data_IF_142766317784
#
_entry.id   IF_142766317784
#
_cell.length_a   1.000
_cell.length_b   1.000
_cell.length_c   1.000
_cell.angle_alpha   90.00
_cell.angle_beta   90.00
_cell.angle_gamma   90.00
#
_symmetry.space_group_name_H-M   'P 1'
#
loop_
_entity.id
_entity.type
_entity.pdbx_description
1 polymer ?
#
# COMPACT_ATOMS: atom_id res chain seq x y z
N UNK A 1 -16.33 3.84 -9.78
CA UNK A 1 -15.23 3.34 -9.39
C UNK A 1 -15.27 1.99 -9.73
N UNK A 2 -14.03 1.79 -10.54
CA UNK A 2 -13.72 0.40 -11.72
C UNK A 2 -13.14 -0.26 -10.08
N UNK A 3 -13.36 -1.20 -9.56
CA UNK A 3 -13.27 -2.05 -8.72
C UNK A 3 -12.06 -3.13 -9.36
N UNK A 4 -10.72 -2.95 -8.28
CA UNK A 4 -10.08 -4.22 -8.75
C UNK A 4 -10.90 -5.62 -8.38
N UNK A 5 -11.55 -5.18 -7.38
CA UNK A 5 -11.91 -6.71 -6.67
C UNK A 5 -13.33 -6.54 -6.73
N UNK A 6 -14.57 -7.25 -7.34
CA UNK A 6 -16.14 -6.98 -7.49
C UNK A 6 -16.47 -7.10 -5.99
N UNK A 7 -15.68 -8.00 -5.10
CA UNK A 7 -16.35 -8.41 -3.96
C UNK A 7 -16.40 -7.63 -2.73
N UNK A 8 -15.36 -6.52 -2.62
CA UNK A 8 -15.49 -5.57 -1.61
C UNK A 8 -16.47 -4.84 -1.91
N UNK A 9 -17.28 -4.49 -2.54
CA UNK A 9 -18.47 -3.51 -2.25
C UNK A 9 -19.66 -4.57 -2.53
N UNK A 10 -20.60 -4.22 -1.03
CA UNK A 10 -21.78 -4.86 -0.74
C UNK A 10 -23.34 -4.91 -2.47
N UNK A 11 -23.24 -3.61 -3.25
CA UNK A 11 -23.53 -3.29 -4.47
C UNK A 11 -22.44 -2.40 -5.16
N UNK A 12 -22.45 -3.61 -6.36
CA UNK A 12 -21.92 -2.65 -7.13
C UNK A 12 -22.61 -2.14 -8.32
N UNK A 13 -22.65 -0.82 -9.01
CA UNK A 13 -23.16 -0.31 -10.10
C UNK A 13 -23.59 -0.85 -11.76
N UNK A 14 -22.59 -2.04 -11.55
CA UNK A 14 -22.24 -2.44 -13.04
C UNK A 14 -21.39 -3.63 -12.56
N UNK A 15 -21.05 -4.65 -13.11
CA UNK A 15 -20.38 -5.93 -13.77
C UNK A 15 -18.90 -6.06 -14.50
N UNK A 16 -17.87 -5.74 -14.13
CA UNK A 16 -17.43 -5.55 -15.22
C UNK A 16 -16.84 -6.86 -15.89
N UNK A 17 -17.59 -8.07 -15.74
CA UNK A 17 -17.53 -8.88 -16.80
C UNK A 17 -18.49 -9.16 -17.53
N UNK A 18 -19.34 -8.59 -17.51
CA UNK A 18 -20.41 -8.80 -18.54
C UNK A 18 -20.59 -7.45 -19.45
N UNK A 19 -20.71 -6.22 -18.56
CA UNK A 19 -20.92 -4.78 -19.29
C UNK A 19 -19.43 -4.49 -19.64
N UNK A 20 -18.05 -4.91 -19.95
CA UNK A 20 -17.02 -4.22 -20.49
C UNK A 20 -16.34 -5.73 -21.52
N UNK A 21 -16.24 -5.32 -22.56
CA UNK A 21 -15.09 -5.78 -23.91
C UNK A 21 -13.64 -5.24 -23.37
N UNK A 22 -12.86 -6.48 -22.43
CA UNK A 22 -11.18 -5.84 -22.88
C UNK A 22 -10.59 -5.79 -24.07
N UNK A 23 -10.03 -4.55 -24.34
CA UNK A 23 -9.33 -4.01 -25.52
C UNK A 23 -8.28 -4.48 -25.10
N UNK A 24 -6.92 -4.14 -24.50
CA UNK A 24 -6.00 -5.05 -23.96
C UNK A 24 -5.47 -4.30 -22.84
N UNK A 25 -4.47 -4.81 -21.96
CA UNK A 25 -3.83 -4.58 -20.84
C UNK A 25 -2.74 -3.08 -21.41
N UNK A 26 -2.69 -1.87 -20.27
CA UNK A 26 -1.60 -0.88 -21.21
C UNK A 26 -0.31 -1.18 -20.04
N UNK A 27 -0.17 -1.01 -19.22
CA UNK A 27 0.59 -0.93 -18.50
C UNK A 27 0.75 -2.02 -16.72
N UNK A 28 1.68 -2.63 -16.46
CA UNK A 28 1.91 -3.65 -15.25
C UNK A 28 3.04 -2.76 -14.33
N UNK A 29 2.33 -1.77 -13.41
CA UNK A 29 3.33 -1.16 -12.32
C UNK A 29 3.51 -2.33 -11.06
N UNK A 30 4.94 -1.85 -10.81
CA UNK A 30 4.79 -2.69 -9.46
C UNK A 30 4.62 -1.52 -7.96
N UNK A 31 4.33 -2.73 -7.07
CA UNK A 31 4.26 -1.99 -6.24
C UNK A 31 6.04 -1.64 -5.02
N UNK A 32 6.10 -0.86 -4.63
CA UNK A 32 7.29 -0.68 -3.89
C UNK A 32 6.37 -0.20 -2.20
N UNK A 33 7.02 -1.54 -1.01
CA UNK A 33 7.20 -1.03 -0.14
C UNK A 33 7.96 0.38 0.58
N UNK A 34 7.55 0.92 1.05
CA UNK A 34 8.25 2.14 1.92
C UNK A 34 7.73 2.71 2.86
N UNK A 35 8.98 3.29 3.58
CA UNK A 35 8.83 3.66 5.00
C UNK A 35 9.18 4.76 5.20
N UNK A 36 8.79 5.56 6.25
CA UNK A 36 9.69 6.81 6.22
C UNK A 36 10.92 6.67 6.82
N UNK A 37 12.24 7.45 6.20
CA UNK A 37 13.65 7.36 6.47
C UNK A 37 14.20 7.59 8.16
N UNK A 38 13.28 7.78 8.67
CA UNK A 38 13.22 8.15 10.42
C UNK A 38 13.21 6.77 11.02
N UNK A 39 12.49 6.04 10.63
CA UNK A 39 12.34 4.88 11.00
C UNK A 39 13.51 3.61 11.18
N UNK A 40 13.59 3.06 12.41
CA UNK A 40 14.48 2.08 12.79
C UNK A 40 14.91 0.69 11.40
N UNK A 41 13.85 0.30 10.54
CA UNK A 41 13.99 -0.35 10.09
C UNK A 41 15.05 -0.22 8.46
N UNK A 42 15.56 -1.10 8.53
CA UNK A 42 16.48 -1.00 7.42
C UNK A 42 16.29 -2.07 5.59
N UNK A 43 15.61 -3.13 6.74
CA UNK A 43 15.03 -3.76 5.27
C UNK A 43 13.78 -4.63 5.86
N UNK A 44 13.03 -5.32 4.87
CA UNK A 44 12.36 -6.22 5.06
C UNK A 44 12.32 -7.10 6.89
N UNK A 45 13.00 -8.05 6.44
CA UNK A 45 13.60 -8.32 7.58
C UNK A 45 13.52 -7.69 8.86
N UNK A 46 13.87 -6.89 9.19
CA UNK A 46 13.98 -5.61 10.55
C UNK A 46 12.56 -5.67 11.05
N UNK A 47 11.98 -4.59 9.53
CA UNK A 47 10.27 -4.73 9.66
C UNK A 47 9.25 -5.91 10.08
N UNK A 48 9.87 -7.47 9.66
CA UNK A 48 8.99 -7.72 9.72
C UNK A 48 9.05 -9.02 11.43
N UNK A 49 10.65 -8.52 11.93
CA UNK A 49 10.82 -8.81 13.01
C UNK A 49 10.18 -7.69 14.61
N UNK A 50 10.40 -6.67 13.91
CA UNK A 50 9.84 -5.44 15.00
C UNK A 50 8.41 -5.81 14.89
N UNK A 51 7.51 -6.15 13.75
CA UNK A 51 6.29 -6.09 13.56
C UNK A 51 5.43 -7.63 14.48
N UNK A 52 6.33 -8.38 14.03
CA UNK A 52 5.94 -9.59 15.15
C UNK A 52 6.26 -9.58 16.11
N UNK A 53 7.66 -8.88 17.01
CA UNK A 53 7.57 -8.32 18.30
C UNK A 53 6.39 -7.41 18.87
N UNK A 54 5.56 -6.55 18.07
CA UNK A 54 4.76 -5.13 18.46
C UNK A 54 3.50 -5.51 17.28
N UNK A 55 2.91 -6.74 17.77
CA UNK A 55 1.51 -7.05 16.87
C UNK A 55 0.47 -5.82 16.91
N UNK A 56 0.19 -5.25 15.71
CA UNK A 56 -0.71 -4.12 15.71
C UNK A 56 -0.46 -2.58 15.92
N UNK A 57 1.12 -2.70 16.37
CA UNK A 57 1.32 -1.40 16.08
C UNK A 57 1.85 -0.21 15.20
N UNK A 58 2.03 -0.86 14.25
CA UNK A 58 2.35 -0.24 12.90
C UNK A 58 1.53 -0.15 12.10
N UNK A 59 1.13 1.24 11.70
CA UNK A 59 0.56 1.44 10.34
C UNK A 59 0.65 1.56 9.39
N UNK A 60 0.05 0.86 8.17
CA UNK A 60 -0.31 0.78 6.67
C UNK A 60 -1.21 1.38 6.28
N UNK A 61 -0.58 2.26 5.60
CA UNK A 61 -1.28 3.12 4.74
C UNK A 61 -1.76 2.93 2.89
N UNK A 62 -2.72 3.08 2.60
CA UNK A 62 -2.92 2.66 0.91
C UNK A 62 -3.56 3.61 0.25
N UNK A 63 -3.54 3.91 -1.24
CA UNK A 63 -4.79 4.48 -1.70
C UNK A 63 -6.17 4.38 -1.78
N UNK A 64 -6.77 3.79 -0.81
CA UNK A 64 -7.88 3.45 -0.80
C UNK A 64 -8.31 1.54 -0.51
N UNK A 65 -9.73 1.58 0.04
CA UNK A 65 -10.02 0.28 0.21
C UNK A 65 -10.04 -0.65 -1.05
N UNK A 66 -9.04 -1.23 -1.52
CA UNK A 66 -9.78 -2.22 -2.63
C UNK A 66 -8.66 -1.86 -4.03
N UNK A 67 -7.96 -1.06 -3.46
CA UNK A 67 -6.64 -0.44 -4.89
C UNK A 67 -5.81 -1.84 -4.45
N UNK A 68 -4.76 -2.11 -5.61
CA UNK A 68 -3.54 -2.63 -5.56
C UNK A 68 -2.64 -2.37 -4.25
N UNK A 69 -2.68 -1.59 -4.08
CA UNK A 69 -1.73 -0.98 -2.78
C UNK A 69 -2.27 -1.61 -1.47
N UNK A 70 -3.78 -1.55 -1.11
CA UNK A 70 -4.35 -2.56 -0.30
C UNK A 70 -4.45 -3.34 -0.18
N UNK A 71 -4.33 -4.64 -1.48
CA UNK A 71 -4.48 -6.16 -1.64
C UNK A 71 -2.90 -6.18 -1.46
N UNK A 72 -2.43 -5.61 -1.91
CA UNK A 72 -0.71 -5.77 -2.00
C UNK A 72 -0.09 -5.79 0.19
N UNK A 73 -0.34 -4.86 0.75
CA UNK A 73 -0.20 -4.65 2.32
C UNK A 73 -1.05 -6.00 3.11
N UNK A 74 -2.36 -6.45 2.63
CA UNK A 74 -3.02 -7.53 3.07
C UNK A 74 -2.22 -9.02 2.41
N UNK A 75 -1.82 -8.96 1.65
CA UNK A 75 -0.92 -10.09 1.06
C UNK A 75 0.36 -10.36 1.39
N UNK A 76 0.85 -9.17 1.85
CA UNK A 76 2.37 -9.05 2.58
C UNK A 76 1.89 -9.52 4.25
N UNK A 77 1.18 -8.66 4.87
CA UNK A 77 0.78 -9.20 6.41
C UNK A 77 -0.04 -10.76 6.01
N UNK A 78 -0.33 -11.06 5.20
CA UNK A 78 -1.08 -12.77 5.19
C UNK A 78 0.86 -13.75 5.00
N UNK A 79 1.33 -13.44 3.67
CA UNK A 79 2.79 -13.80 4.10
C UNK A 79 4.04 -13.83 4.99
N UNK A 80 3.75 -13.16 5.54
CA UNK A 80 5.00 -12.47 6.64
C UNK A 80 4.40 -12.72 7.87
N UNK A 81 3.48 -13.25 8.17
CA UNK A 81 2.44 -13.81 9.56
C UNK A 81 2.53 -12.38 10.82
N UNK A 82 2.28 -11.28 9.98
CA UNK A 82 2.35 -9.82 10.83
C UNK A 82 0.97 -9.32 10.51
N UNK A 83 0.77 -8.74 11.55
CA UNK A 83 -0.91 -7.25 11.39
C UNK A 83 -0.54 -6.22 11.72
N UNK A 84 -0.67 -5.65 10.61
CA UNK A 84 -0.69 -3.82 10.72
C UNK A 84 -2.25 -3.09 10.52
N UNK A 85 -2.18 -1.94 11.04
CA UNK A 85 -3.50 -1.51 11.21
C UNK A 85 -3.73 -0.40 9.57
N UNK A 86 -4.31 -0.98 9.03
CA UNK A 86 -4.98 -0.19 7.85
C UNK A 86 -5.57 1.06 7.93
N UNK A 87 -4.82 2.21 7.47
CA UNK A 87 -5.47 3.67 7.16
C UNK A 87 -5.47 3.81 5.69
N UNK A 88 -6.88 3.42 5.50
CA UNK A 88 -7.47 4.30 3.92
C UNK A 88 -7.21 5.56 3.46
N UNK A 89 -6.29 5.93 2.43
CA UNK A 89 -7.09 7.07 1.94
C UNK A 89 -7.43 7.42 0.70
N UNK A 90 -7.52 8.74 0.06
CA UNK A 90 -8.63 9.24 -0.93
C UNK A 90 -7.20 9.27 -2.24
N UNK A 91 -6.23 8.14 -2.57
CA UNK A 91 -5.07 8.23 -3.38
C UNK A 91 -3.65 8.32 -2.42
N UNK A 92 -2.84 8.23 -3.37
CA UNK A 92 -1.30 8.13 -3.40
C UNK A 92 -0.80 9.47 -2.68
N UNK A 93 -1.49 10.72 -3.23
CA UNK A 93 -0.72 11.91 -2.73
C UNK A 93 -0.76 12.23 -1.16
N UNK A 94 -2.09 11.91 -0.60
CA UNK A 94 -2.30 12.15 0.85
C UNK A 94 -1.88 10.99 1.34
N UNK A 95 -1.66 9.85 1.29
CA UNK A 95 -0.87 9.23 1.69
C UNK A 95 0.42 9.12 1.96
N UNK A 96 0.86 9.40 0.83
CA UNK A 96 2.31 9.97 1.18
C UNK A 96 2.81 10.84 2.31
N UNK A 97 2.35 12.08 1.98
CA UNK A 97 2.12 13.29 2.84
C UNK A 97 2.48 12.41 4.03
N UNK A 98 1.28 11.75 4.53
CA UNK A 98 0.92 11.34 5.81
C UNK A 98 2.25 10.49 6.17
N UNK A 99 2.98 9.79 5.37
CA UNK A 99 4.03 8.58 5.27
C UNK A 99 5.27 9.55 5.90
N UNK A 100 5.36 11.09 5.22
CA UNK A 100 6.34 12.00 5.68
C UNK A 100 6.20 12.74 6.84
N UNK A 101 4.86 12.71 7.46
CA UNK A 101 5.12 13.11 8.63
C UNK A 101 5.46 12.19 10.07
N UNK A 102 5.17 11.05 9.38
CA UNK A 102 5.12 10.08 10.56
C UNK A 102 4.09 9.78 11.02
N UNK A 103 2.60 9.65 9.99
CA UNK A 103 1.61 9.78 11.35
C UNK A 103 1.02 8.11 10.82
N UNK A 104 1.62 7.94 9.77
CA UNK A 104 1.75 6.16 9.38
C UNK A 104 2.95 5.50 9.26
N UNK A 105 3.27 4.37 9.46
CA UNK A 105 4.85 4.07 9.48
C UNK A 105 5.24 3.29 7.99
N UNK A 106 4.40 2.60 6.83
CA UNK A 106 4.79 2.16 5.88
C UNK A 106 3.28 2.54 4.57
N UNK A 107 3.96 2.13 3.51
CA UNK A 107 2.78 2.21 2.30
C UNK A 107 3.23 1.00 1.60
N UNK A 108 2.18 0.39 1.24
CA UNK A 108 2.69 -0.09 -0.57
C UNK A 108 2.47 1.20 -1.96
N UNK A 109 2.93 1.66 -2.75
CA UNK A 109 2.94 2.33 -3.36
C UNK A 109 3.82 2.66 -4.56
N UNK A 110 3.30 3.15 -5.82
CA UNK A 110 3.89 3.09 -7.03
C UNK A 110 5.09 4.25 -7.30
N UNK A 111 6.15 3.93 -7.98
CA UNK A 111 7.71 4.25 -8.03
C UNK A 111 7.08 6.28 -8.37
N UNK A 112 6.33 6.24 -9.50
CA UNK A 112 5.44 7.62 -9.63
C UNK A 112 5.51 8.28 -8.48
N UNK A 113 4.40 8.05 -7.50
CA UNK A 113 4.38 8.49 -6.29
C UNK A 113 5.53 8.54 -4.93
N UNK A 114 6.51 7.73 -5.20
CA UNK A 114 7.24 6.99 -4.21
C UNK A 114 8.93 7.81 -4.51
N UNK A 115 9.29 7.89 -5.72
CA UNK A 115 10.46 7.53 -6.43
C UNK A 115 11.46 9.11 -5.62
N UNK A 116 11.11 9.88 -5.83
CA UNK A 116 11.06 11.87 -5.74
C UNK A 116 11.77 11.74 -3.96
N UNK A 117 10.89 11.20 -3.64
CA UNK A 117 10.97 11.05 -1.94
C UNK A 117 11.84 9.92 -1.45
N UNK A 118 12.13 9.18 -2.12
CA UNK A 118 13.23 8.10 -1.52
C UNK A 118 14.38 8.76 -2.48
N UNK A 119 14.58 9.27 -3.80
CA UNK A 119 15.78 9.88 -4.02
C UNK A 119 16.10 11.37 -2.94
N UNK A 120 14.91 11.90 -2.67
CA UNK A 120 15.68 12.87 -1.71
C UNK A 120 16.01 11.96 0.08
N UNK A 121 15.87 11.38 0.01
CA UNK A 121 16.67 10.53 1.22
C UNK A 121 15.10 10.89 2.54
N UNK A 122 14.01 11.15 2.35
CA UNK A 122 13.06 11.53 2.83
C UNK A 122 12.04 10.06 3.53
N UNK A 123 12.42 9.08 2.39
CA UNK A 123 11.48 7.81 2.41
C UNK A 123 12.25 6.64 1.99
N UNK A 124 12.31 5.33 2.66
CA UNK A 124 13.75 4.41 2.13
C UNK A 124 12.30 3.04 1.46
N UNK A 125 12.63 2.84 0.74
CA UNK A 125 12.37 1.31 -0.02
C UNK A 125 12.98 0.33 0.47
N UNK A 126 12.53 -0.76 0.93
CA UNK A 126 12.63 -1.65 2.05
C UNK A 126 12.62 -3.24 0.81
#
# INVERSE_FOLDING_TARGET
PMASNQFLYKSQRFDPARDFIAAQGLVSIPNILVVNSRLPYQSVTDLVSYAKANPGKLAVSSAGNGTGTHLAAELFQSQAGVRFVHVPYKGSAPSISDLLAGQVDMTFDYPVSTLAQIQAGKLRAL
#
